data_IF_600788255144
#
_entry.id   IF_600788255144
#
_cell.length_a   1.000
_cell.length_b   1.000
_cell.length_c   1.000
_cell.angle_alpha   90.00
_cell.angle_beta   90.00
_cell.angle_gamma   90.00
#
_symmetry.space_group_name_H-M   'P 1'
#
loop_
_entity.id
_entity.type
_entity.pdbx_description
1 polymer ?
#
# COMPACT_ATOMS: atom_id res chain seq x y z
N UNK A 1 -23.94 -12.77 9.38
CA UNK A 1 -22.99 -12.23 8.66
C UNK A 1 -21.90 -11.18 9.33
N UNK A 2 -21.48 -11.24 9.69
CA UNK A 2 -19.97 -10.18 10.62
C UNK A 2 -20.39 -9.11 9.61
N UNK A 3 -20.70 -7.44 10.33
CA UNK A 3 -20.58 -6.34 9.29
C UNK A 3 -19.28 -6.09 9.10
N UNK A 4 -18.97 -5.89 7.54
CA UNK A 4 -17.55 -5.27 7.76
C UNK A 4 -17.89 -3.77 7.61
N UNK A 5 -16.54 -2.98 7.74
CA UNK A 5 -16.51 -1.80 7.87
C UNK A 5 -14.84 -1.71 6.85
N UNK A 6 -15.16 -0.94 5.94
CA UNK A 6 -14.26 -0.78 4.71
C UNK A 6 -13.52 0.71 5.58
N UNK A 7 -12.36 1.24 4.98
CA UNK A 7 -11.59 2.49 5.42
C UNK A 7 -11.18 2.36 4.46
N UNK A 8 -10.81 4.00 3.98
CA UNK A 8 -9.39 4.35 3.32
C UNK A 8 -8.34 5.26 4.22
N UNK A 9 -7.27 4.26 3.65
CA UNK A 9 -6.23 5.06 4.33
C UNK A 9 -4.85 5.13 3.75
N UNK A 10 -4.42 5.99 2.37
CA UNK A 10 -3.52 6.02 1.41
C UNK A 10 -2.77 6.53 1.72
N UNK A 11 -2.07 6.70 3.45
CA UNK A 11 -0.74 6.72 3.73
C UNK A 11 0.01 5.30 4.19
N UNK A 12 -0.66 4.37 3.57
CA UNK A 12 -1.02 2.90 4.10
C UNK A 12 1.26 2.79 4.48
N UNK A 13 2.01 2.77 3.10
CA UNK A 13 2.76 2.39 2.27
C UNK A 13 3.78 3.31 3.53
N UNK A 14 3.68 4.70 3.60
CA UNK A 14 4.52 5.66 4.35
C UNK A 14 4.13 4.87 6.14
N UNK A 15 3.14 4.45 6.49
CA UNK A 15 3.22 3.94 7.74
C UNK A 15 3.67 2.90 8.04
N UNK A 16 3.97 2.16 6.65
CA UNK A 16 4.49 0.44 6.78
C UNK A 16 6.42 1.17 7.13
N UNK A 17 6.92 1.67 5.85
CA UNK A 17 8.06 2.61 5.74
C UNK A 17 8.56 2.78 7.63
N UNK A 18 7.40 3.72 7.96
CA UNK A 18 7.81 4.08 9.10
C UNK A 18 8.27 2.99 10.67
N UNK A 19 7.21 1.92 10.22
CA UNK A 19 7.62 0.68 10.86
C UNK A 19 7.03 0.88 12.45
N UNK A 20 7.06 2.24 13.19
CA UNK A 20 6.56 2.58 14.52
C UNK A 20 5.05 3.30 14.35
N UNK A 21 4.60 3.05 15.58
CA UNK A 21 3.58 3.07 16.25
C UNK A 21 3.38 4.78 16.55
N UNK A 22 3.95 5.79 16.27
CA UNK A 22 3.96 7.61 16.15
C UNK A 22 3.67 7.92 14.82
N UNK A 23 3.94 7.08 13.83
CA UNK A 23 3.14 7.86 12.24
C UNK A 23 2.55 8.83 12.38
N UNK A 24 3.22 10.14 11.89
CA UNK A 24 1.73 11.01 11.94
C UNK A 24 1.92 11.16 9.95
N UNK A 25 0.65 10.91 9.45
CA UNK A 25 0.25 11.02 7.90
C UNK A 25 0.49 12.73 7.43
N UNK A 26 1.43 13.20 6.51
CA UNK A 26 1.53 14.35 5.97
C UNK A 26 0.26 14.60 5.34
N UNK A 27 0.05 16.27 5.60
CA UNK A 27 -0.94 16.79 5.25
C UNK A 27 -1.58 16.72 3.51
N UNK A 28 -0.94 15.93 2.81
CA UNK A 28 -1.43 15.68 1.66
C UNK A 28 -2.64 14.47 1.81
N UNK A 29 -1.78 13.62 2.67
CA UNK A 29 -2.44 12.11 2.83
C UNK A 29 -3.58 12.29 3.28
N UNK A 30 -3.30 13.38 4.58
CA UNK A 30 -4.82 13.25 5.89
C UNK A 30 -5.65 14.17 4.63
N UNK A 31 -5.92 14.86 3.65
CA UNK A 31 -6.05 15.44 2.78
C UNK A 31 -6.95 14.60 1.94
N UNK A 32 -6.01 13.54 0.94
CA UNK A 32 -6.35 12.73 0.29
C UNK A 32 -7.51 11.76 0.90
N UNK A 33 -7.25 11.57 2.41
CA UNK A 33 -8.01 10.60 2.89
C UNK A 33 -9.35 11.04 3.17
N UNK A 34 -9.34 12.09 3.26
CA UNK A 34 -11.02 13.15 3.75
C UNK A 34 -11.54 12.89 2.82
N UNK A 35 -10.97 13.70 1.55
CA UNK A 35 -11.63 13.78 0.16
C UNK A 35 -12.22 12.62 -0.31
N UNK A 36 -11.34 11.60 -0.27
CA UNK A 36 -11.92 10.28 -0.89
C UNK A 36 -11.92 9.39 0.04
N UNK A 37 -12.86 9.32 1.29
CA UNK A 37 -12.91 8.29 2.61
C UNK A 37 -14.36 7.53 1.85
N UNK A 38 -15.22 8.22 1.06
CA UNK A 38 -16.28 6.98 0.65
C UNK A 38 -15.46 6.68 -0.68
N UNK A 39 -14.42 6.48 -1.13
CA UNK A 39 -13.71 5.32 -2.07
C UNK A 39 -14.02 3.81 -2.27
N UNK A 40 -14.63 3.56 -0.64
CA UNK A 40 -14.05 1.86 -0.58
C UNK A 40 -15.80 1.20 -0.62
N UNK A 41 -16.78 2.50 -0.92
CA UNK A 41 -18.32 2.02 -0.87
C UNK A 41 -18.34 1.33 -2.50
N UNK A 42 -17.45 1.45 -3.52
CA UNK A 42 -17.39 1.11 -5.01
C UNK A 42 -17.40 -0.72 -5.25
N UNK A 43 -16.28 -0.80 -3.76
CA UNK A 43 -15.64 -1.84 -3.94
C UNK A 43 -16.07 -2.85 -2.88
N UNK A 44 -16.74 -2.45 -1.98
CA UNK A 44 -17.72 -2.80 -0.62
C UNK A 44 -18.44 -4.07 -0.97
N UNK A 45 -18.56 -4.80 -0.36
CA UNK A 45 -19.15 -5.83 0.04
C UNK A 45 -20.72 -5.67 -0.11
N UNK A 46 -21.69 -5.88 -0.21
CA UNK A 46 -23.03 -5.84 0.10
C UNK A 46 -23.66 -6.01 1.53
N UNK A 47 -24.14 -4.90 2.23
CA UNK A 47 -24.73 -4.77 3.68
C UNK A 47 -23.07 -4.28 4.20
N UNK A 48 -22.32 -3.72 3.94
CA UNK A 48 -21.07 -3.24 4.49
C UNK A 48 -21.51 -2.11 4.92
N UNK A 49 -20.39 -1.62 6.25
CA UNK A 49 -20.51 0.02 5.94
C UNK A 49 -19.25 0.80 5.49
N UNK A 50 -18.90 1.59 5.82
CA UNK A 50 -17.73 2.63 4.75
C UNK A 50 -17.18 3.49 6.26
N UNK A 51 -16.52 3.80 6.64
CA UNK A 51 -15.80 4.63 7.26
C UNK A 51 -15.24 6.31 6.82
N UNK A 52 -16.11 7.33 6.84
CA UNK A 52 -16.35 8.69 6.17
C UNK A 52 -15.92 9.76 7.11
N UNK A 53 -15.63 10.97 6.61
CA UNK A 53 -14.71 11.48 7.43
C UNK A 53 -15.64 12.66 8.82
N UNK A 54 -17.33 12.33 8.22
CA UNK A 54 -18.05 13.18 8.91
C UNK A 54 -19.72 13.16 8.44
N UNK A 55 -20.49 13.86 8.94
CA UNK A 55 -22.15 13.23 9.34
C UNK A 55 -22.37 13.59 7.34
N UNK A 56 -22.26 14.87 6.94
CA UNK A 56 -22.58 15.39 5.68
C UNK A 56 -21.76 14.41 4.79
N UNK A 57 -20.85 13.53 4.69
CA UNK A 57 -20.11 12.12 3.88
C UNK A 57 -20.95 11.06 4.18
N UNK A 58 -21.37 10.58 5.69
CA UNK A 58 -22.57 9.61 5.84
C UNK A 58 -23.84 10.43 5.52
N UNK A 59 -24.16 11.23 5.14
CA UNK A 59 -25.53 11.05 3.98
C UNK A 59 -25.26 11.21 2.70
N UNK A 60 -23.85 11.75 2.43
CA UNK A 60 -23.86 11.71 0.82
C UNK A 60 -23.95 9.76 0.34
N UNK A 61 -22.68 9.08 1.16
CA UNK A 61 -22.67 7.93 1.09
C UNK A 61 -24.03 7.22 0.84
N UNK A 62 -24.92 7.44 2.34
CA UNK A 62 -26.47 6.75 2.36
C UNK A 62 -27.08 6.70 1.07
N UNK A 63 -27.13 8.23 0.40
CA UNK A 63 -28.25 8.68 -0.09
C UNK A 63 -27.77 8.05 -1.62
N UNK A 64 -26.55 8.08 -2.30
CA UNK A 64 -25.94 7.78 -3.22
C UNK A 64 -25.82 6.15 -3.15
N UNK A 65 -25.92 5.48 -2.33
CA UNK A 65 -26.02 3.89 -2.33
C UNK A 65 -27.47 3.75 -2.65
N UNK A 66 -28.43 4.51 -2.16
CA UNK A 66 -30.05 4.19 -2.30
C UNK A 66 -30.11 4.05 -3.90
N UNK A 67 -29.52 5.66 -4.05
CA UNK A 67 -30.00 6.41 -5.63
C UNK A 67 -29.46 5.26 -6.36
N UNK A 68 -28.07 4.19 -6.01
CA UNK A 68 -27.98 3.12 -6.97
C UNK A 68 -28.57 2.24 -6.80
N UNK A 69 -29.12 1.61 -5.66
CA UNK A 69 -29.10 0.12 -5.41
C UNK A 69 -28.31 -0.27 -4.78
N UNK A 70 -26.96 0.40 -4.32
CA UNK A 70 -26.57 -0.32 -3.06
C UNK A 70 -27.09 -0.72 -1.95
N UNK A 71 -26.45 -1.42 -1.12
CA UNK A 71 -26.40 -1.53 0.34
C UNK A 71 -25.70 -1.25 1.39
N UNK A 72 -24.56 -0.38 0.97
CA UNK A 72 -23.96 0.31 1.57
C UNK A 72 -24.25 1.19 2.77
N UNK A 73 -23.81 1.34 3.83
CA UNK A 73 -23.90 2.81 4.59
C UNK A 73 -22.93 3.49 5.07
N UNK A 74 -22.65 4.42 5.72
CA UNK A 74 -21.66 4.91 5.92
C UNK A 74 -21.65 5.35 7.47
N UNK A 75 -20.55 5.39 7.76
CA UNK A 75 -20.25 5.41 9.00
C UNK A 75 -19.45 5.97 9.71
N UNK A 76 -19.65 7.22 10.88
CA UNK A 76 -18.61 8.33 11.31
C UNK A 76 -17.59 7.79 12.43
N UNK A 77 -16.55 8.61 12.52
CA UNK A 77 -15.55 7.88 13.58
C UNK A 77 -16.26 7.63 14.83
N UNK A 78 -17.08 8.63 15.60
CA UNK A 78 -17.70 8.93 16.67
C UNK A 78 -18.59 7.26 17.09
N UNK A 79 -19.29 6.97 15.85
CA UNK A 79 -19.79 5.85 15.90
C UNK A 79 -19.03 4.37 15.99
N UNK A 80 -17.59 4.32 15.65
CA UNK A 80 -16.75 3.13 15.57
C UNK A 80 -17.07 2.55 17.26
N UNK A 81 -17.09 3.17 18.16
CA UNK A 81 -16.67 2.29 19.36
C UNK A 81 -18.05 1.25 19.99
N UNK A 82 -18.83 1.43 19.09
CA UNK A 82 -20.30 1.22 18.76
C UNK A 82 -20.40 -0.53 18.21
N UNK A 83 -19.63 -0.22 17.57
CA UNK A 83 -18.98 -1.61 16.12
C UNK A 83 -18.52 -3.12 17.11
N UNK A 84 -19.33 -3.48 18.19
CA UNK A 84 -18.86 -4.40 18.57
C UNK A 84 -18.57 -5.58 18.30
N UNK A 85 -19.00 -6.26 16.84
CA UNK A 85 -18.65 -7.55 15.92
C UNK A 85 -18.29 -6.79 14.76
N UNK A 86 -17.61 -6.04 14.83
CA UNK A 86 -17.23 -5.66 12.93
C UNK A 86 -16.09 -6.41 12.72
N UNK A 87 -15.60 -6.79 11.36
CA UNK A 87 -14.38 -6.71 11.01
C UNK A 87 -14.33 -5.53 9.84
N UNK A 88 -13.24 -5.39 10.18
CA UNK A 88 -12.39 -3.96 9.97
C UNK A 88 -11.45 -4.48 8.31
N UNK A 89 -11.88 -3.70 7.30
CA UNK A 89 -11.13 -3.64 5.52
C UNK A 89 -10.32 -2.43 5.69
N UNK A 90 -9.74 -2.28 6.43
CA UNK A 90 -8.87 -0.95 5.97
C UNK A 90 -8.25 -1.06 4.31
N UNK A 91 -7.87 -0.14 3.52
CA UNK A 91 -7.18 0.11 2.14
C UNK A 91 -5.73 -0.96 2.33
N UNK A 92 -5.05 -0.36 3.58
CA UNK A 92 -3.87 -1.41 4.12
C UNK A 92 -3.91 -1.71 5.25
N UNK A 93 -3.57 -2.70 5.84
CA UNK A 93 -3.06 -2.86 7.45
C UNK A 93 -1.76 -2.31 7.06
N UNK A 94 -1.64 -1.60 8.70
CA UNK A 94 -0.18 -1.50 9.46
C UNK A 94 -0.89 -1.08 10.82
N UNK A 95 0.66 -1.25 11.83
CA UNK A 95 0.78 -0.62 13.43
C UNK A 95 -0.43 0.83 13.41
N UNK A 96 -0.06 1.70 12.95
CA UNK A 96 -0.83 3.06 12.94
C UNK A 96 -2.34 2.54 12.17
N UNK A 97 -2.60 2.05 11.50
CA UNK A 97 -4.12 1.98 11.64
C UNK A 97 -4.70 1.51 12.46
N UNK A 98 -3.88 0.48 12.52
CA UNK A 98 -4.56 -0.25 14.29
C UNK A 98 -4.45 0.46 15.62
N UNK A 99 -3.60 0.96 16.26
CA UNK A 99 -3.75 1.97 16.86
C UNK A 99 -4.57 3.19 16.52
N UNK A 100 -4.99 3.62 15.62
CA UNK A 100 -5.85 4.91 15.63
C UNK A 100 -7.61 4.35 15.71
N UNK A 101 -7.75 3.12 15.26
CA UNK A 101 -8.73 2.69 15.66
C UNK A 101 -9.06 2.02 17.27
N UNK A 102 -8.27 1.62 17.65
CA UNK A 102 -8.49 1.42 19.12
C UNK A 102 -8.41 2.90 20.01
N UNK A 103 -7.57 4.37 19.73
CA UNK A 103 -8.09 5.12 19.88
C UNK A 103 -9.71 5.83 19.73
N UNK A 104 -9.62 5.51 18.67
CA UNK A 104 -11.64 5.60 18.48
C UNK A 104 -12.50 4.62 19.39
N UNK A 105 -11.81 3.07 20.18
CA UNK A 105 -12.50 3.01 20.66
C UNK A 105 -13.19 1.47 20.48
N UNK A 106 -12.49 1.33 19.17
CA UNK A 106 -12.46 -0.09 18.73
C UNK A 106 -11.66 -1.07 19.56
N UNK A 107 -12.13 -2.49 20.01
CA UNK A 107 -12.06 -3.45 20.81
C UNK A 107 -10.65 -3.89 19.78
N UNK A 108 -9.36 -4.31 20.87
CA UNK A 108 -8.23 -4.65 20.63
C UNK A 108 -8.06 -5.91 19.51
N UNK A 109 -9.34 -6.82 20.10
CA UNK A 109 -9.42 -8.25 19.92
C UNK A 109 -10.24 -8.64 18.66
N UNK A 110 -10.69 -7.56 18.11
CA UNK A 110 -11.67 -7.64 16.88
C UNK A 110 -10.17 -7.00 15.68
N UNK A 111 -9.45 -6.74 15.61
CA UNK A 111 -7.89 -6.26 15.28
C UNK A 111 -6.92 -7.38 15.25
N UNK A 112 -6.38 -6.75 13.55
CA UNK A 112 -5.04 -8.58 13.63
C UNK A 112 -4.43 -7.96 15.07
N UNK A 113 -3.60 -9.08 15.67
CA UNK A 113 -2.27 -9.12 16.59
C UNK A 113 -1.47 -8.30 16.07
N UNK A 114 -0.19 -7.65 16.81
CA UNK A 114 0.72 -7.24 16.59
C UNK A 114 2.29 -7.67 15.33
N UNK A 115 1.73 -9.21 15.63
CA UNK A 115 2.37 -10.23 15.06
C UNK A 115 2.37 -10.44 13.63
N UNK A 116 0.72 -10.20 13.47
CA UNK A 116 0.32 -10.23 11.97
C UNK A 116 0.56 -9.07 11.10
N UNK A 117 0.37 -7.30 12.25
CA UNK A 117 1.25 -6.45 11.48
C UNK A 117 2.47 -6.20 10.86
N UNK A 118 3.31 -6.91 11.82
CA UNK A 118 4.51 -6.97 11.48
C UNK A 118 4.43 -7.95 10.16
N UNK A 119 4.30 -9.05 10.25
CA UNK A 119 4.03 -9.81 8.95
C UNK A 119 3.75 -9.09 7.80
N UNK A 120 2.69 -8.60 7.84
CA UNK A 120 2.67 -7.74 6.96
C UNK A 120 3.28 -6.56 6.42
N UNK A 121 4.12 -6.07 7.43
CA UNK A 121 4.62 -4.56 6.82
C UNK A 121 6.28 -5.47 6.14
N UNK A 122 6.45 -6.81 6.77
CA UNK A 122 7.86 -7.68 6.08
C UNK A 122 7.25 -7.99 4.25
N UNK A 123 5.95 -8.56 4.13
CA UNK A 123 5.33 -9.12 3.14
C UNK A 123 5.60 -7.56 1.86
N UNK A 124 5.06 -6.43 2.34
CA UNK A 124 4.60 -5.76 1.78
C UNK A 124 5.73 -4.71 1.21
N UNK A 125 7.44 -5.26 1.99
CA UNK A 125 8.49 -4.86 1.90
C UNK A 125 9.13 -5.47 0.05
N UNK A 126 9.76 -4.88 -0.63
CA UNK A 126 9.78 -4.71 -1.91
C UNK A 126 11.30 -5.85 -2.05
N UNK A 127 11.84 -6.64 -1.62
CA UNK A 127 12.84 -7.53 -1.33
C UNK A 127 11.91 -8.64 -1.83
N UNK A 128 10.76 -8.57 -1.59
CA UNK A 128 9.86 -10.35 -1.60
C UNK A 128 10.38 -10.28 -3.52
N UNK A 129 10.70 -9.20 -3.85
CA UNK A 129 10.14 -9.25 -5.69
C UNK A 129 11.40 -10.10 -6.31
N UNK A 130 12.42 -10.27 -5.79
CA UNK A 130 13.82 -10.95 -5.85
C UNK A 130 13.18 -12.77 -5.59
N UNK A 131 12.66 -12.81 -4.49
CA UNK A 131 12.69 -14.34 -4.20
C UNK A 131 11.47 -14.98 -5.18
N UNK A 132 10.17 -14.04 -5.81
CA UNK A 132 9.08 -14.02 -6.25
C UNK A 132 10.01 -14.23 -7.91
N UNK A 133 10.75 -13.23 -7.95
CA UNK A 133 11.60 -12.74 -9.38
C UNK A 133 12.16 -15.12 -9.62
N UNK A 134 12.77 -15.16 -9.02
CA UNK A 134 13.94 -16.42 -8.81
C UNK A 134 12.21 -17.47 -9.08
N UNK A 135 11.22 -17.73 -8.47
CA UNK A 135 10.18 -18.32 -7.78
C UNK A 135 9.92 -18.94 -9.96
N UNK A 136 9.07 -17.65 -10.48
CA UNK A 136 9.12 -17.43 -11.68
C UNK A 136 10.12 -17.68 -12.76
N UNK A 137 10.94 -17.74 -12.69
CA UNK A 137 12.73 -17.85 -13.68
C UNK A 137 12.54 -19.58 -13.82
N UNK A 138 12.28 -20.29 -12.34
CA UNK A 138 12.32 -21.77 -12.30
C UNK A 138 11.46 -22.31 -13.11
N UNK A 139 10.32 -21.52 -13.45
CA UNK A 139 8.74 -22.20 -13.87
C UNK A 139 8.35 -21.54 -15.17
N UNK A 140 8.97 -20.07 -15.89
CA UNK A 140 9.02 -19.96 -17.08
C UNK A 140 10.20 -20.23 -18.44
N UNK A 141 9.83 -20.38 -19.22
CA UNK A 141 11.08 -20.37 -20.79
C UNK A 141 10.59 -18.78 -21.23
N UNK A 142 10.41 -17.58 -20.79
CA UNK A 142 9.95 -16.60 -21.43
C UNK A 142 11.62 -15.63 -20.86
N UNK A 143 11.53 -14.95 -21.56
CA UNK A 143 12.92 -14.20 -20.94
C UNK A 143 12.55 -13.41 -19.93
N UNK A 144 13.00 -12.94 -19.11
CA UNK A 144 12.98 -12.33 -17.64
C UNK A 144 14.12 -10.85 -17.59
N UNK A 145 13.52 -10.01 -17.27
CA UNK A 145 14.55 -9.10 -16.52
C UNK A 145 15.31 -9.80 -15.55
N UNK A 146 16.88 -8.74 -15.57
CA UNK A 146 18.23 -9.26 -14.87
C UNK A 146 16.87 -9.37 -13.33
N UNK A 147 17.44 -10.09 -12.15
CA UNK A 147 16.70 -10.35 -10.93
C UNK A 147 16.88 -8.86 -9.96
N UNK A 148 16.67 -8.18 -9.64
CA UNK A 148 16.40 -6.93 -8.84
C UNK A 148 17.42 -7.13 -7.28
N UNK A 149 18.37 -6.38 -6.98
CA UNK A 149 19.50 -5.82 -6.04
C UNK A 149 18.74 -5.83 -5.41
N UNK A 150 19.09 -5.92 -4.01
CA UNK A 150 19.00 -4.87 -2.48
C UNK A 150 20.73 -4.53 -2.41
N UNK A 151 20.16 -3.47 -1.78
CA UNK A 151 21.88 -2.63 -1.65
C UNK A 151 21.63 -1.43 0.22
N UNK A 152 22.08 -1.66 0.87
CA UNK A 152 21.97 -0.77 1.92
C UNK A 152 23.06 0.06 2.25
N UNK A 153 24.12 0.39 0.89
CA UNK A 153 24.98 1.18 0.91
C UNK A 153 24.87 2.19 -0.27
N UNK A 154 25.17 3.22 -0.37
CA UNK A 154 25.30 4.53 -1.79
C UNK A 154 26.04 4.52 -2.81
N UNK A 155 26.98 3.97 -1.95
CA UNK A 155 28.23 3.27 -3.40
C UNK A 155 28.17 2.15 -4.17
N UNK A 156 28.09 1.26 -3.57
CA UNK A 156 26.70 0.09 -3.83
C UNK A 156 25.28 0.55 -4.80
N UNK A 157 24.81 1.30 -4.68
CA UNK A 157 23.61 1.73 -5.32
C UNK A 157 24.56 2.42 -6.49
N UNK A 158 25.31 3.39 -6.65
CA UNK A 158 25.80 4.15 -7.76
C UNK A 158 26.47 3.48 -8.59
N UNK A 159 27.44 2.57 -7.82
CA UNK A 159 27.87 1.64 -9.12
C UNK A 159 26.80 0.82 -9.64
N UNK A 160 26.00 -0.06 -9.02
CA UNK A 160 25.18 -0.30 -10.13
C UNK A 160 24.00 0.62 -10.93
N UNK A 161 23.87 1.76 -10.87
CA UNK A 161 23.35 2.72 -11.53
C UNK A 161 24.34 2.96 -12.90
N UNK A 162 25.25 3.21 -12.56
CA UNK A 162 26.64 3.67 -13.56
C UNK A 162 26.80 2.78 -14.12
N UNK A 163 27.08 1.09 -14.18
CA UNK A 163 26.64 0.19 -14.76
C UNK A 163 25.35 0.03 -15.59
N UNK A 164 24.77 0.40 -15.12
CA UNK A 164 23.01 0.04 -15.83
C UNK A 164 22.42 1.94 -15.89
N UNK A 165 22.81 2.42 -17.41
CA UNK A 165 21.64 3.92 -16.81
C UNK A 165 20.60 3.51 -17.56
N UNK A 166 19.52 4.02 -16.56
CA UNK A 166 18.46 4.19 -17.18
C UNK A 166 17.87 3.25 -15.98
N UNK A 167 18.56 2.28 -15.40
CA UNK A 167 18.44 1.70 -13.96
C UNK A 167 16.49 2.66 -13.11
N UNK A 168 16.39 1.58 -11.91
CA UNK A 168 15.02 2.30 -11.20
C UNK A 168 15.72 1.41 -10.07
N UNK A 169 15.72 3.07 -9.27
CA UNK A 169 15.98 2.81 -7.63
C UNK A 169 14.90 3.05 -7.33
N UNK A 170 14.53 2.17 -6.32
CA UNK A 170 13.58 1.64 -5.29
C UNK A 170 12.71 1.79 -3.93
N UNK A 171 12.34 2.61 -3.12
CA UNK A 171 12.59 2.70 -1.89
C UNK A 171 11.49 1.17 -1.62
N UNK A 172 11.94 0.46 -0.24
CA UNK A 172 11.55 -0.75 0.06
C UNK A 172 10.10 -0.52 0.45
N UNK A 173 9.28 0.67 0.94
CA UNK A 173 8.10 0.69 1.33
C UNK A 173 7.49 1.94 0.14
N UNK A 174 6.82 1.84 -0.70
CA UNK A 174 6.24 2.38 -2.00
C UNK A 174 5.06 2.35 -2.45
N UNK A 175 4.45 3.31 -2.94
CA UNK A 175 3.31 3.04 -3.71
C UNK A 175 3.41 4.27 -4.86
N UNK A 176 2.36 3.84 -6.22
CA UNK A 176 2.28 4.87 -7.32
C UNK A 176 3.20 5.72 -7.53
N UNK A 177 4.30 5.11 -8.02
CA UNK A 177 5.40 5.83 -8.47
C UNK A 177 6.06 6.81 -7.42
N UNK A 178 5.46 7.03 -6.29
CA UNK A 178 6.42 7.69 -5.13
C UNK A 178 7.69 6.60 -4.54
N UNK A 179 8.60 7.51 -4.26
CA UNK A 179 9.78 6.53 -4.08
C UNK A 179 10.62 5.61 -4.81
N UNK A 180 10.18 6.23 -6.27
CA UNK A 180 11.35 5.43 -7.23
C UNK A 180 11.80 6.52 -8.16
N UNK A 181 12.98 6.09 -8.10
CA UNK A 181 14.14 7.16 -8.43
C UNK A 181 14.58 6.58 -10.02
N UNK A 182 14.36 7.23 -11.33
CA UNK A 182 14.92 6.77 -12.71
C UNK A 182 15.97 7.48 -12.76
N UNK A 183 16.94 6.50 -13.07
CA UNK A 183 18.57 6.65 -12.34
C UNK A 183 19.23 6.54 -14.14
N UNK A 184 18.73 7.68 -14.69
CA UNK A 184 19.31 8.56 -15.89
C UNK A 184 20.82 9.09 -15.72
N UNK A 185 20.72 9.45 -15.23
CA UNK A 185 22.50 10.54 -15.37
C UNK A 185 22.77 10.19 -13.56
N UNK A 186 23.00 8.88 -13.21
CA UNK A 186 23.31 8.58 -12.00
C UNK A 186 24.80 9.40 -10.83
N UNK A 187 25.51 10.23 -11.73
CA UNK A 187 26.75 10.76 -10.67
C UNK A 187 26.29 12.39 -10.77
N UNK A 188 25.04 12.46 -10.30
CA UNK A 188 24.01 13.82 -10.30
C UNK A 188 24.33 13.92 -8.41
N UNK A 189 24.09 15.17 -8.11
CA UNK A 189 24.13 15.62 -6.97
C UNK A 189 22.85 15.68 -6.16
N UNK A 190 21.78 15.77 -7.03
CA UNK A 190 20.32 15.18 -7.02
C UNK A 190 19.88 13.34 -6.81
N UNK A 191 20.89 12.93 -7.75
CA UNK A 191 20.74 11.69 -7.38
C UNK A 191 21.49 11.16 -5.72
N UNK A 192 22.62 11.63 -5.32
CA UNK A 192 23.40 11.22 -4.57
C UNK A 192 21.90 11.60 -3.22
N UNK A 193 22.06 13.01 -3.21
CA UNK A 193 20.89 13.29 -2.65
C UNK A 193 19.48 12.98 -2.05
N UNK A 194 18.59 12.16 -3.11
CA UNK A 194 17.81 11.12 -2.52
C UNK A 194 18.41 9.68 -2.49
N UNK A 195 18.96 9.23 -3.17
CA UNK A 195 19.64 8.08 -2.68
C UNK A 195 20.08 7.96 -0.97
N UNK A 196 20.98 8.92 -0.50
CA UNK A 196 21.05 9.03 0.87
C UNK A 196 20.05 9.61 1.88
N UNK A 197 19.29 10.22 1.28
CA UNK A 197 17.88 10.22 1.62
C UNK A 197 17.08 9.55 2.24
N UNK A 198 17.14 8.50 0.88
CA UNK A 198 16.28 6.95 1.12
C UNK A 198 16.68 5.89 2.20
N UNK A 199 17.68 5.69 2.10
CA UNK A 199 19.06 5.07 3.00
C UNK A 199 18.85 5.20 4.40
N UNK A 200 18.56 6.22 4.63
CA UNK A 200 18.23 7.06 6.09
C UNK A 200 17.13 6.90 6.65
N UNK A 201 15.90 6.71 5.51
CA UNK A 201 14.52 6.52 6.07
C UNK A 201 14.18 4.81 6.03
N UNK A 202 14.76 4.47 5.60
CA UNK A 202 14.53 2.81 5.06
C UNK A 202 15.53 1.95 4.82
N UNK A 203 16.83 1.99 5.09
CA UNK A 203 17.74 1.24 5.65
C UNK A 203 18.55 0.35 4.17
N UNK A 204 17.38 0.60 3.08
CA UNK A 204 17.86 0.02 1.44
C UNK A 204 16.84 0.66 1.07
N UNK A 205 18.14 0.02 -0.47
CA UNK A 205 17.24 0.62 -1.79
C UNK A 205 17.17 -0.85 -2.46
N UNK A 206 16.14 -1.24 -3.19
CA UNK A 206 15.85 -2.04 -4.15
C UNK A 206 16.28 -1.43 -6.00
N UNK A 207 17.47 -1.98 -6.27
CA UNK A 207 17.79 -1.38 -7.75
C UNK A 207 17.39 -2.93 -8.80
N UNK A 208 16.49 -1.99 -9.96
CA UNK A 208 16.32 -2.34 -10.78
C UNK A 208 17.06 -2.31 -12.21
N UNK A 209 17.33 -2.72 -13.78
CA UNK A 209 17.80 -2.78 -14.53
C UNK A 209 16.21 -2.40 -15.39
N UNK A 210 16.51 -1.38 -16.38
CA UNK A 210 15.03 -0.58 -16.65
C UNK A 210 15.00 -1.28 -18.06
N UNK A 211 13.77 -2.03 -17.90
CA UNK A 211 13.26 -2.36 -18.95
C UNK A 211 13.01 -1.40 -20.20
N UNK A 212 12.67 -1.98 -21.37
CA UNK A 212 12.26 -1.08 -22.58
C UNK A 212 10.67 -1.30 -22.26
N UNK A 213 10.27 -0.29 -21.99
CA UNK A 213 8.40 -0.29 -21.32
C UNK A 213 7.84 -0.37 -22.88
N UNK A 214 7.41 -1.47 -22.73
CA UNK A 214 6.40 -1.20 -24.49
C UNK A 214 4.42 -1.09 -23.71
N UNK A 215 4.02 -1.23 -22.36
CA UNK A 215 3.06 -1.83 -21.88
C UNK A 215 2.83 -1.53 -20.38
N UNK A 216 2.22 -1.14 -19.41
CA UNK A 216 2.26 -0.84 -18.14
C UNK A 216 0.96 -1.96 -18.03
N UNK A 217 0.65 -3.48 -16.98
CA UNK A 217 -0.17 -3.96 -16.70
C UNK A 217 -0.61 -4.20 -15.15
N UNK A 218 -1.46 -4.07 -14.50
CA UNK A 218 -1.22 -4.87 -13.34
C UNK A 218 -2.16 -5.86 -13.12
N UNK A 219 -1.94 -7.10 -12.09
CA UNK A 219 -3.25 -8.15 -12.13
C UNK A 219 -4.09 -7.95 -10.01
N UNK A 220 -5.02 -7.85 -10.67
CA UNK A 220 -5.82 -7.86 -9.36
C UNK A 220 -6.09 -9.41 -8.66
N UNK A 221 -5.65 -9.42 -7.62
CA UNK A 221 -6.16 -10.67 -7.37
C UNK A 221 -7.03 -10.90 -5.59
N UNK A 222 -7.47 -11.76 -5.59
CA UNK A 222 -8.28 -11.75 -3.96
C UNK A 222 -7.48 -12.44 -3.37
N UNK A 223 -7.22 -12.59 -2.29
CA UNK A 223 -6.65 -13.45 -1.13
C UNK A 223 -7.00 -13.90 0.40
N UNK A 224 -7.13 -14.30 0.40
CA UNK A 224 -8.55 -15.18 1.38
C UNK A 224 -7.87 -16.69 1.57
N UNK A 225 -8.05 -16.98 3.21
CA UNK A 225 -7.72 -17.98 3.69
C UNK A 225 -6.70 -18.83 3.06
N UNK A 226 -5.58 -18.10 2.73
CA UNK A 226 -4.33 -18.65 2.22
C UNK A 226 -4.84 -19.08 0.61
N UNK A 227 -5.42 -18.73 -0.11
CA UNK A 227 -5.52 -18.89 -1.26
C UNK A 227 -5.58 -17.79 -2.38
N UNK A 228 -5.19 -17.33 -3.37
CA UNK A 228 -5.10 -16.35 -3.97
C UNK A 228 -6.02 -16.51 -5.40
N UNK A 229 -6.89 -16.00 -6.11
CA UNK A 229 -8.04 -15.95 -6.92
C UNK A 229 -7.47 -14.75 -7.87
N UNK A 230 -7.40 -14.90 -9.11
CA UNK A 230 -7.37 -14.11 -10.32
C UNK A 230 -8.56 -13.13 -10.56
N UNK A 231 -9.08 -12.15 -9.91
CA UNK A 231 -9.93 -11.40 -10.32
C UNK A 231 -10.07 -10.71 -12.08
N UNK A 232 -8.60 -9.77 -12.42
CA UNK A 232 -8.34 -9.43 -13.32
C UNK A 232 -7.11 -8.96 -14.16
N UNK A 233 -6.86 -8.05 -14.60
CA UNK A 233 -6.13 -7.43 -15.19
C UNK A 233 -6.17 -5.55 -15.43
N UNK A 234 -5.75 -4.76 -15.61
CA UNK A 234 -5.95 -3.69 -16.02
C UNK A 234 -4.84 -3.37 -16.68
N UNK A 235 -5.01 -2.76 -18.19
CA UNK A 235 -3.74 -2.07 -18.82
C UNK A 235 -4.04 -0.35 -18.96
N UNK A 236 -2.76 0.02 -18.38
CA UNK A 236 -2.40 1.33 -18.47
C UNK A 236 -1.93 2.20 -19.76
N UNK A 237 -2.55 3.00 -20.23
CA UNK A 237 -2.07 4.04 -21.71
C UNK A 237 -1.13 5.26 -20.91
#
# INVERSE_FOLDING_TARGET
>A
MTQRIYLFNPDNDLALAHGGGHYIAPPFAQKMQNDLCALPMWYAEPGSMVLVADEAMREWVDSTSERLGFTIKGITPDSLAKANDASFCPWGWSGTIKKRLIKRGVKAHLLPSDAAMEQVRLLAHRRNSIAMHHFIQERTSLPLSPVPVEYDDFNEVLDFATKHPGSYIKMPWSGSGQGVYHAIEPCTIEFERWCKGALKRQESLLCEVGPDRILDFALEFKCENGKAELLGYSVFE
#
